data_IF_470856741527
#
_entry.id   IF_470856741527
#
_cell.length_a   1.000
_cell.length_b   1.000
_cell.length_c   1.000
_cell.angle_alpha   90.00
_cell.angle_beta   90.00
_cell.angle_gamma   90.00
#
_symmetry.space_group_name_H-M   'P 1'
#
loop_
_entity.id
_entity.type
_entity.pdbx_description
1 polymer ?
#
# COMPACT_ATOMS: atom_id res chain seq x y z
N UNK A 1 -0.29 17.83 -5.92
CA UNK A 1 0.80 17.91 -4.99
C UNK A 1 0.23 19.51 -4.14
N UNK A 2 -0.59 19.47 -3.57
CA UNK A 2 -1.12 20.95 -2.71
C UNK A 2 -1.00 21.25 -1.12
N UNK A 3 -0.62 20.31 -0.34
CA UNK A 3 -0.08 20.41 0.98
C UNK A 3 1.25 20.34 1.26
N UNK A 4 2.59 20.10 0.58
CA UNK A 4 3.49 20.35 0.67
C UNK A 4 4.18 18.86 0.98
N UNK A 5 3.20 17.63 1.37
CA UNK A 5 3.93 16.22 1.14
C UNK A 5 4.11 15.93 0.24
N UNK A 6 6.06 15.24 0.42
CA UNK A 6 6.34 14.05 -0.33
C UNK A 6 5.91 13.19 -0.66
N UNK A 7 4.28 12.92 -1.36
CA UNK A 7 3.59 11.94 -1.74
C UNK A 7 3.68 11.36 -2.91
N UNK A 8 3.97 10.51 -3.49
CA UNK A 8 3.79 9.84 -5.10
C UNK A 8 2.28 8.51 -4.74
N UNK A 9 2.00 8.36 -6.06
CA UNK A 9 1.25 7.53 -6.44
C UNK A 9 1.48 6.78 -7.17
N UNK A 10 1.23 5.37 -7.44
CA UNK A 10 1.52 4.07 -8.20
C UNK A 10 1.23 3.42 -8.48
N UNK A 11 0.54 2.94 -10.04
CA UNK A 11 -0.01 2.06 -9.56
C UNK A 11 0.26 0.69 -10.65
N UNK A 12 0.02 -0.94 -10.05
CA UNK A 12 1.08 -2.14 -10.83
C UNK A 12 -0.22 -1.95 -11.98
N UNK A 13 0.76 -1.85 -12.94
CA UNK A 13 0.01 -2.21 -14.44
C UNK A 13 0.59 -3.91 -14.98
N UNK A 14 1.34 -4.54 -14.11
CA UNK A 14 1.94 -5.99 -14.54
C UNK A 14 1.86 -6.63 -12.70
N UNK A 15 1.18 -7.44 -13.21
CA UNK A 15 1.28 -8.35 -11.43
C UNK A 15 1.99 -10.09 -11.54
N UNK A 16 2.19 -10.19 -12.97
CA UNK A 16 2.79 -11.67 -13.17
C UNK A 16 3.67 -11.31 -14.10
N UNK A 17 4.84 -11.73 -14.74
CA UNK A 17 6.03 -11.70 -13.20
C UNK A 17 5.80 -10.84 -12.55
N UNK A 18 5.91 -10.69 -10.69
CA UNK A 18 5.84 -9.54 -10.35
C UNK A 18 7.06 -9.01 -10.20
N UNK A 19 6.92 -7.72 -9.86
CA UNK A 19 8.15 -6.83 -10.64
C UNK A 19 8.67 -6.71 -8.77
N UNK A 20 9.40 -7.41 -8.37
CA UNK A 20 10.45 -7.51 -7.17
C UNK A 20 11.42 -6.57 -6.77
N UNK A 21 12.26 -6.32 -8.16
CA UNK A 21 12.78 -5.31 -8.47
C UNK A 21 12.49 -4.08 -8.19
N UNK A 22 11.73 -3.34 -8.74
CA UNK A 22 11.28 -2.03 -8.95
C UNK A 22 10.87 -1.77 -7.34
N UNK A 23 10.09 -2.47 -6.93
CA UNK A 23 9.56 -2.57 -5.16
C UNK A 23 10.71 -2.34 -4.26
N UNK A 24 12.16 -2.95 -4.74
CA UNK A 24 12.79 -2.52 -3.47
C UNK A 24 13.80 -1.55 -4.22
N UNK A 25 13.84 -1.00 -5.33
CA UNK A 25 14.35 0.07 -6.00
C UNK A 25 13.62 1.36 -5.40
N UNK A 26 12.39 1.52 -5.39
CA UNK A 26 11.72 2.37 -4.70
C UNK A 26 11.49 2.37 -2.98
N UNK A 27 11.39 1.33 -2.72
CA UNK A 27 11.72 1.35 -1.33
C UNK A 27 13.32 2.18 -0.35
N UNK A 28 14.18 2.21 -1.48
CA UNK A 28 15.87 2.39 -0.96
C UNK A 28 14.86 4.21 -0.64
N UNK A 29 14.43 5.02 -1.44
CA UNK A 29 13.94 6.17 -1.22
C UNK A 29 13.01 6.87 -0.20
N UNK A 30 11.98 6.01 0.23
CA UNK A 30 10.52 6.02 1.33
C UNK A 30 10.49 5.10 2.35
N UNK A 31 10.05 6.39 3.16
CA UNK A 31 9.75 5.91 4.43
C UNK A 31 8.82 4.91 5.17
N UNK A 32 8.12 5.45 3.97
CA UNK A 32 6.36 4.81 4.21
C UNK A 32 6.06 4.11 2.74
N UNK A 33 5.19 3.24 2.70
CA UNK A 33 5.01 2.66 1.24
C UNK A 33 3.22 1.98 1.66
N UNK A 34 2.33 2.37 1.23
CA UNK A 34 0.89 1.86 1.73
C UNK A 34 0.57 1.71 0.36
N UNK A 35 -0.03 -0.04 0.86
CA UNK A 35 -1.04 -0.80 -0.24
C UNK A 35 -2.14 -0.88 -0.12
N UNK A 36 -2.55 -0.37 -1.77
CA UNK A 36 -4.03 -0.90 -1.81
C UNK A 36 -4.86 -1.52 -2.31
N UNK A 37 -5.28 -2.86 -1.74
CA UNK A 37 -5.72 -3.57 -2.08
C UNK A 37 -7.61 -4.03 -2.70
N UNK A 38 -7.52 -4.21 -3.58
CA UNK A 38 -9.57 -4.93 -3.69
C UNK A 38 -9.46 -6.01 -3.95
N UNK A 39 -8.71 -6.93 -3.47
CA UNK A 39 -8.31 -7.97 -3.12
C UNK A 39 -8.24 -8.40 -1.65
N UNK A 40 -8.63 -10.02 -1.38
CA UNK A 40 -8.23 -10.82 0.04
C UNK A 40 -8.09 -11.62 -0.26
N UNK A 41 -6.97 -12.45 0.38
CA UNK A 41 -6.61 -13.57 0.61
C UNK A 41 -6.72 -14.27 1.73
N UNK A 42 -8.50 -14.95 1.84
CA UNK A 42 -9.04 -15.39 3.12
C UNK A 42 -7.58 -15.82 4.09
N UNK A 43 -8.05 -15.37 5.28
CA UNK A 43 -7.22 -15.64 6.35
C UNK A 43 -5.92 -14.92 6.31
N UNK A 44 -5.74 -14.09 5.51
CA UNK A 44 -4.62 -13.55 5.18
C UNK A 44 -4.81 -11.49 4.81
N UNK A 45 -3.90 -11.19 4.44
CA UNK A 45 -4.09 -9.84 3.79
C UNK A 45 -4.22 -9.75 2.04
N UNK A 46 -4.28 -8.58 1.67
CA UNK A 46 -4.41 -8.56 0.13
C UNK A 46 -3.26 -8.86 -0.23
N UNK A 47 -3.58 -9.66 -1.72
CA UNK A 47 -2.38 -10.11 -2.25
C UNK A 47 -0.93 -9.33 -2.95
N UNK A 48 -1.01 -7.88 -3.38
CA UNK A 48 -0.48 -7.42 -3.42
C UNK A 48 0.43 -6.65 -2.32
N UNK A 49 -0.03 -6.62 -1.32
CA UNK A 49 0.80 -6.10 0.07
C UNK A 49 1.39 -7.44 0.58
N UNK A 50 0.95 -8.40 0.21
CA UNK A 50 1.75 -9.92 0.81
C UNK A 50 3.54 -9.75 -0.03
N UNK A 51 3.08 -9.48 -1.74
CA UNK A 51 4.01 -9.60 -2.70
C UNK A 51 5.19 -8.71 -2.75
N UNK A 52 4.49 -7.36 -2.19
CA UNK A 52 5.31 -6.04 -1.53
C UNK A 52 5.81 -6.55 -0.30
N UNK A 53 5.12 -7.16 0.81
CA UNK A 53 6.56 -7.47 1.94
C UNK A 53 7.57 -8.60 1.92
N UNK A 54 7.26 -9.51 1.16
CA UNK A 54 7.80 -10.25 0.15
C UNK A 54 9.28 -10.02 -0.31
N UNK A 55 8.86 -8.96 -1.45
CA UNK A 55 9.65 -8.68 -1.86
C UNK A 55 10.76 -7.96 -1.26
N UNK A 56 10.33 -7.43 0.06
CA UNK A 56 11.27 -6.29 0.90
C UNK A 56 11.74 -7.35 2.08
N UNK A 57 11.12 -8.70 2.29
CA UNK A 57 11.92 -9.65 3.13
C UNK A 57 13.04 -9.86 3.33
N UNK A 58 14.00 -10.07 2.65
CA UNK A 58 15.60 -9.88 3.07
C UNK A 58 15.74 -8.75 2.28
N UNK A 59 15.24 -7.57 1.85
CA UNK A 59 15.99 -6.40 1.65
C UNK A 59 16.72 -5.57 2.62
N UNK A 60 17.56 -4.93 3.00
CA UNK A 60 18.08 -3.72 3.58
C UNK A 60 17.37 -2.64 3.63
N UNK A 61 16.19 -2.54 2.82
CA UNK A 61 15.33 -1.11 3.11
C UNK A 61 14.00 -1.28 3.53
N UNK A 62 13.76 -1.15 4.55
CA UNK A 62 12.49 -1.33 5.22
C UNK A 62 11.49 -0.25 5.49
N UNK A 63 10.93 -0.46 4.61
CA UNK A 63 10.11 1.38 5.11
C UNK A 63 9.17 0.85 5.90
N UNK A 64 8.05 1.73 6.41
CA UNK A 64 7.20 1.45 7.22
C UNK A 64 6.06 1.11 6.68
N UNK A 65 5.40 -0.50 6.32
CA UNK A 65 4.46 -0.90 5.25
C UNK A 65 3.22 -1.02 5.65
N UNK A 66 2.48 -0.66 5.25
CA UNK A 66 0.98 -0.71 5.73
C UNK A 66 -0.13 -1.15 4.40
N UNK A 67 -0.81 -2.07 4.84
CA UNK A 67 -2.27 -2.62 3.65
C UNK A 67 -3.27 -2.23 3.78
N UNK A 68 -4.03 -1.51 3.16
CA UNK A 68 -5.29 -1.30 3.18
C UNK A 68 -6.51 -1.92 1.88
N UNK A 69 -7.49 -2.87 2.34
CA UNK A 69 -7.93 -3.76 1.77
C UNK A 69 -9.19 -2.71 1.71
N UNK A 70 -9.77 -2.16 0.23
CA UNK A 70 -10.91 -1.00 -0.14
C UNK A 70 -11.55 -1.91 -1.34
N UNK A 71 -12.93 -1.35 -1.68
CA UNK A 71 -13.55 -1.40 -2.68
C UNK A 71 -13.62 -2.84 -2.94
N UNK A 72 -14.00 -3.68 -2.26
CA UNK A 72 -14.76 -5.19 -2.22
C UNK A 72 -16.12 -5.22 -2.43
N UNK A 73 -16.19 -5.76 -3.36
CA UNK A 73 -17.55 -5.97 -3.22
C UNK A 73 -18.48 -4.80 -4.79
N UNK A 74 -17.23 -4.46 -5.14
CA UNK A 74 -17.65 -3.11 -6.47
C UNK A 74 -18.17 -2.29 -5.64
N UNK A 75 -17.67 -2.23 -4.03
CA UNK A 75 -17.71 -0.50 -3.50
C UNK A 75 -16.97 0.53 -4.31
N UNK A 76 -17.54 1.51 -4.55
CA UNK A 76 -16.59 2.59 -5.24
C UNK A 76 -15.67 3.12 -3.91
N UNK A 77 -14.81 3.56 -4.64
CA UNK A 77 -13.33 3.91 -3.62
C UNK A 77 -13.04 5.22 -4.07
N UNK A 78 -13.36 6.13 -4.19
CA UNK A 78 -13.13 7.75 -3.72
C UNK A 78 -11.58 8.40 -3.59
N UNK A 79 -11.23 9.58 -4.64
CA UNK A 79 -9.89 9.64 -4.14
C UNK A 79 -9.81 10.60 -3.12
N UNK A 80 -10.94 10.85 -2.21
CA UNK A 80 -10.94 11.65 -1.08
C UNK A 80 -10.45 10.14 0.19
N UNK A 81 -11.38 9.75 -0.40
CA UNK A 81 -11.14 8.37 0.74
C UNK A 81 -9.52 7.99 1.14
N UNK A 82 -8.93 7.56 -0.29
CA UNK A 82 -7.45 7.52 -0.23
C UNK A 82 -6.64 8.55 -0.22
N UNK A 83 -7.09 9.60 0.02
CA UNK A 83 -6.44 11.34 0.45
C UNK A 83 -6.42 10.77 2.39
N UNK A 84 -7.66 10.61 2.86
CA UNK A 84 -7.89 10.34 4.05
C UNK A 84 -7.29 9.39 5.14
N UNK A 85 -6.76 8.40 4.92
CA UNK A 85 -6.28 6.82 4.93
C UNK A 85 -4.78 7.26 4.74
N UNK A 86 -4.03 7.84 3.84
CA UNK A 86 -2.80 8.64 3.39
C UNK A 86 -2.34 9.36 5.04
N UNK A 87 -3.61 10.59 4.69
CA UNK A 87 -3.62 11.66 6.09
C UNK A 87 -2.88 10.49 7.31
N UNK A 88 -4.19 10.12 7.74
CA UNK A 88 -3.92 9.30 8.78
C UNK A 88 -3.03 8.34 9.10
N UNK A 89 -2.43 7.61 8.26
CA UNK A 89 -1.35 6.81 8.11
C UNK A 89 0.12 7.54 8.40
N UNK A 90 -0.10 9.08 7.58
CA UNK A 90 1.44 10.08 8.00
C UNK A 90 1.31 10.37 9.45
N UNK A 91 -0.15 10.79 10.01
CA UNK A 91 -0.26 10.75 11.08
C UNK A 91 0.25 9.60 12.51
N UNK A 92 0.40 8.41 12.39
CA UNK A 92 0.62 7.03 12.71
C UNK A 92 -0.31 6.54 13.64
N UNK A 93 -1.51 6.90 12.52
CA UNK A 93 -2.91 6.21 13.25
C UNK A 93 -3.46 4.53 13.00
N UNK A 94 -2.41 4.17 11.79
CA UNK A 94 -2.44 2.89 11.59
C UNK A 94 -0.72 2.08 11.82
N UNK A 95 -0.80 1.05 12.29
CA UNK A 95 0.26 0.08 12.68
C UNK A 95 0.82 -1.21 11.76
N UNK A 96 -0.78 -1.26 11.01
CA UNK A 96 -0.74 -3.04 10.26
C UNK A 96 -2.08 -2.82 9.39
N UNK A 97 -1.72 -3.98 8.73
CA UNK A 97 -3.30 -4.15 7.66
C UNK A 97 -4.87 -3.60 8.22
N UNK A 98 -5.67 -2.81 7.60
CA UNK A 98 -6.64 -2.12 7.75
C UNK A 98 -7.69 -2.79 7.13
N UNK A 99 -8.87 -3.06 7.25
CA UNK A 99 -10.35 -3.20 6.35
C UNK A 99 -10.73 -1.86 6.37
N UNK A 100 -11.29 -1.39 5.11
CA UNK A 100 -11.85 0.23 4.89
C UNK A 100 -13.25 -0.68 4.57
N UNK A 101 -14.38 -0.10 5.54
CA UNK A 101 -15.52 -0.18 5.01
C UNK A 101 -16.00 1.46 3.99
N UNK A 102 -16.97 0.81 3.54
CA UNK A 102 -17.15 1.62 2.52
C UNK A 102 -18.61 2.71 3.23
#
# INVERSE_FOLDING_TARGET
>A
RLQGLKVGLLRVRVFRPFPKDEVRRMAEQLKFMIVFDRDVSLGMEGILYTEVKASLYNSSYKPSLLGFIVGLGGVDVRSNQIADLVMKSLEGKFINTVWVEG
#
